data_IF_079552849052
#
_entry.id   IF_079552849052
#
_cell.length_a   1.000
_cell.length_b   1.000
_cell.length_c   1.000
_cell.angle_alpha   90.00
_cell.angle_beta   90.00
_cell.angle_gamma   90.00
#
_symmetry.space_group_name_H-M   'P 1'
#
loop_
_entity.id
_entity.type
_entity.pdbx_description
1 polymer ?
#
# COMPACT_ATOMS: atom_id res chain seq x y z
N UNK A 1 -8.70 14.36 -18.10
CA UNK A 1 -7.77 13.54 -16.96
C UNK A 1 -8.65 12.17 -16.70
N UNK A 2 -7.08 11.21 -16.60
CA UNK A 2 -8.16 9.97 -15.76
C UNK A 2 -8.62 10.05 -14.22
N UNK A 3 -9.96 9.52 -14.38
CA UNK A 3 -10.20 9.43 -12.98
C UNK A 3 -10.12 8.29 -11.84
N UNK A 4 -9.06 8.77 -10.70
CA UNK A 4 -8.31 8.12 -10.07
C UNK A 4 -9.11 6.74 -9.15
N UNK A 5 -10.55 6.82 -9.26
CA UNK A 5 -11.31 6.35 -8.48
C UNK A 5 -12.72 4.90 -9.24
N UNK A 6 -12.36 5.51 -10.91
CA UNK A 6 -13.53 5.03 -11.56
C UNK A 6 -14.80 5.35 -11.28
N UNK A 7 -14.92 6.98 -11.23
CA UNK A 7 -16.39 7.83 -11.15
C UNK A 7 -17.60 6.60 -9.94
N UNK A 8 -16.88 6.66 -8.85
CA UNK A 8 -18.25 5.88 -7.79
C UNK A 8 -19.73 6.78 -7.69
N UNK A 9 -20.75 5.88 -7.99
CA UNK A 9 -21.93 6.36 -8.04
C UNK A 9 -22.64 7.33 -6.83
N UNK A 10 -22.33 8.83 -6.82
CA UNK A 10 -23.18 9.59 -5.64
C UNK A 10 -21.21 9.92 -4.41
N UNK A 11 -20.32 9.52 -5.05
CA UNK A 11 -19.48 10.05 -4.37
C UNK A 11 -19.76 11.65 -4.57
N UNK A 12 -19.18 12.03 -2.72
CA UNK A 12 -19.16 13.37 -1.97
C UNK A 12 -17.95 13.90 -1.69
N UNK A 13 -17.64 14.71 -2.01
CA UNK A 13 -15.77 15.22 -1.61
C UNK A 13 -16.05 16.29 -1.11
N UNK A 14 -15.79 16.54 0.38
CA UNK A 14 -15.99 17.54 1.06
C UNK A 14 -14.14 17.98 1.24
N UNK A 15 -14.10 19.55 1.58
CA UNK A 15 -12.84 19.77 1.87
C UNK A 15 -12.95 19.93 3.59
N UNK A 16 -12.38 19.69 4.08
CA UNK A 16 -12.26 19.72 5.70
C UNK A 16 -11.15 20.79 5.92
N UNK A 17 -10.29 20.84 5.42
CA UNK A 17 -9.33 22.17 5.42
C UNK A 17 -8.28 22.15 4.45
N UNK A 18 -7.44 22.58 4.16
CA UNK A 18 -5.61 22.69 3.65
C UNK A 18 -5.63 21.52 3.22
N UNK A 19 -5.58 20.70 2.17
CA UNK A 19 -5.09 19.16 1.94
C UNK A 19 -5.12 18.58 3.14
N UNK A 20 -6.63 18.36 3.15
CA UNK A 20 -7.49 17.20 3.76
C UNK A 20 -9.12 17.46 3.43
N UNK A 21 -8.94 16.13 3.02
CA UNK A 21 -10.61 15.68 1.95
C UNK A 21 -11.02 14.82 2.57
N UNK A 22 -12.56 14.82 3.14
CA UNK A 22 -13.62 13.74 3.48
C UNK A 22 -14.37 13.56 1.80
N UNK A 23 -13.70 11.52 1.69
CA UNK A 23 -14.78 11.31 0.42
C UNK A 23 -16.32 10.31 1.26
N UNK A 24 -17.22 10.89 0.74
CA UNK A 24 -18.37 9.95 1.37
C UNK A 24 -18.77 9.87 0.49
N UNK A 25 -19.01 7.97 0.81
CA UNK A 25 -19.45 7.07 -0.64
C UNK A 25 -20.79 6.32 -0.02
N UNK A 26 -21.76 6.39 -1.06
CA UNK A 26 -23.14 6.30 -0.78
C UNK A 26 -22.57 4.74 -0.89
N UNK A 27 -22.44 4.05 -1.10
CA UNK A 27 -21.97 2.44 -0.85
C UNK A 27 -20.70 1.51 -0.60
N UNK A 28 -20.61 0.80 0.50
CA UNK A 28 -19.58 -0.02 1.17
C UNK A 28 -18.15 -0.76 0.10
N UNK A 29 -18.90 -1.14 -0.82
CA UNK A 29 -17.91 -1.67 -2.08
C UNK A 29 -17.13 -0.28 -2.94
N UNK A 30 -17.49 1.02 -3.22
CA UNK A 30 -16.67 1.44 -3.59
C UNK A 30 -15.59 2.11 -2.73
N UNK A 31 -16.39 2.41 -1.31
CA UNK A 31 -15.54 2.69 -0.34
C UNK A 31 -14.64 1.48 -0.06
N UNK A 32 -14.33 0.30 -0.19
CA UNK A 32 -13.58 -0.38 0.50
C UNK A 32 -12.23 -0.74 -0.86
N UNK A 33 -13.22 -0.35 -2.21
CA UNK A 33 -12.23 -0.78 -3.19
C UNK A 33 -11.22 0.63 -3.03
N UNK A 34 -11.50 2.01 -3.17
CA UNK A 34 -10.85 3.33 -3.14
C UNK A 34 -9.71 2.78 -1.44
N UNK A 35 -10.15 2.44 -0.12
CA UNK A 35 -9.17 2.19 0.58
C UNK A 35 -8.41 1.03 0.77
N UNK A 36 -8.37 -0.16 -0.64
CA UNK A 36 -7.66 -1.74 -0.26
C UNK A 36 -6.74 -0.85 -1.77
N UNK A 37 -7.47 -0.42 -2.69
CA UNK A 37 -6.69 0.12 -3.74
C UNK A 37 -5.57 1.04 -3.66
N UNK A 38 -5.08 1.51 -2.19
CA UNK A 38 -4.10 2.19 -1.92
C UNK A 38 -2.48 1.17 -2.41
N UNK A 39 -1.77 2.60 -2.86
CA UNK A 39 -1.10 3.86 -2.93
C UNK A 39 -2.21 4.04 -4.33
N UNK A 40 -2.63 5.19 -4.01
CA UNK A 40 -3.50 6.10 -5.45
C UNK A 40 -2.78 7.18 -5.59
N UNK A 41 -2.26 7.25 -7.16
CA UNK A 41 -1.79 8.41 -7.71
C UNK A 41 -2.38 9.39 -8.48
N UNK A 42 -2.48 10.79 -8.23
CA UNK A 42 -3.75 11.33 -9.03
C UNK A 42 -2.99 12.77 -9.19
N UNK A 43 -2.69 13.06 -10.15
CA UNK A 43 -1.71 14.11 -10.67
C UNK A 43 -0.51 14.84 -10.05
N UNK A 44 0.29 13.48 -9.85
CA UNK A 44 1.78 13.27 -9.23
C UNK A 44 1.17 13.62 -7.86
N UNK A 45 0.08 13.63 -7.24
CA UNK A 45 -0.02 13.75 -5.68
C UNK A 45 -0.40 11.86 -5.69
N UNK A 46 0.42 11.84 -3.81
CA UNK A 46 -0.68 10.80 -3.44
C UNK A 46 -1.36 10.91 -2.62
N UNK A 47 -2.78 10.80 -2.77
CA UNK A 47 -4.21 10.79 -1.60
C UNK A 47 -3.84 9.38 -0.84
N UNK A 48 -3.35 9.96 0.21
CA UNK A 48 -3.19 9.17 1.36
C UNK A 48 -4.77 8.64 2.05
N UNK A 49 -5.18 8.06 1.71
CA UNK A 49 -7.00 7.37 1.75
C UNK A 49 -7.04 6.72 3.24
N UNK A 50 -7.69 7.07 4.48
CA UNK A 50 -7.81 6.39 5.21
C UNK A 50 -9.40 6.28 6.12
N UNK A 51 -9.34 5.16 6.72
CA UNK A 51 -10.99 5.12 7.16
C UNK A 51 -11.32 6.54 8.05
N UNK A 52 -12.34 7.07 8.29
CA UNK A 52 -12.86 8.11 9.13
C UNK A 52 -13.67 6.82 9.94
N UNK A 53 -12.65 7.86 11.52
CA UNK A 53 -12.88 7.53 12.47
C UNK A 53 -13.26 8.76 13.74
N UNK A 54 -14.17 8.76 14.50
CA UNK A 54 -14.66 9.59 15.54
C UNK A 54 -13.56 10.37 16.29
N UNK A 55 -13.35 11.41 15.90
CA UNK A 55 -12.28 12.26 17.06
C UNK A 55 -11.17 12.12 15.73
N UNK A 56 -11.09 11.70 14.80
CA UNK A 56 -9.38 12.21 13.84
C UNK A 56 -9.35 13.55 13.43
N UNK A 57 -8.64 14.03 14.54
CA UNK A 57 -7.52 14.98 14.15
C UNK A 57 -6.90 15.13 12.95
N UNK A 58 -7.00 16.77 12.78
CA UNK A 58 -6.30 16.98 11.23
C UNK A 58 -4.88 16.53 11.22
N UNK A 59 -3.95 16.88 12.74
CA UNK A 59 -2.58 16.55 12.49
C UNK A 59 -2.28 15.03 12.68
N UNK A 60 -2.94 13.92 12.43
CA UNK A 60 -2.92 12.60 12.73
C UNK A 60 -1.58 11.96 12.70
N UNK A 61 -0.93 11.38 13.22
CA UNK A 61 -0.01 10.40 12.79
C UNK A 61 -0.42 9.53 11.41
N UNK A 62 -1.48 9.09 12.15
CA UNK A 62 -2.51 8.34 10.77
C UNK A 62 -1.43 8.84 9.61
N UNK A 63 -1.64 9.72 8.91
CA UNK A 63 -1.55 10.10 7.73
C UNK A 63 0.22 9.97 7.30
N UNK A 64 1.17 9.94 8.20
CA UNK A 64 2.74 9.60 7.66
C UNK A 64 2.90 8.20 7.20
N UNK A 65 1.63 7.24 7.13
CA UNK A 65 1.71 6.10 7.25
C UNK A 65 0.71 6.30 5.55
N UNK A 66 1.20 5.31 4.63
CA UNK A 66 0.56 4.99 3.67
C UNK A 66 0.63 3.32 3.27
N UNK A 67 -0.42 2.78 2.95
CA UNK A 67 -0.13 1.41 2.54
C UNK A 67 0.10 1.24 1.25
N UNK A 68 1.39 0.24 0.76
CA UNK A 68 1.65 0.51 -0.28
C UNK A 68 1.69 -1.25 -0.80
N UNK A 69 1.45 -1.14 -2.39
CA UNK A 69 1.65 -2.33 -2.98
C UNK A 69 3.30 -2.85 -3.62
N UNK A 70 4.18 -3.31 -3.33
CA UNK A 70 5.57 -3.56 -3.70
C UNK A 70 5.28 -5.21 -4.39
N UNK A 71 6.22 -4.48 -5.47
CA UNK A 71 6.21 -6.15 -6.50
C UNK A 71 7.88 -6.47 -6.33
N UNK A 72 8.09 -7.57 -5.61
CA UNK A 72 9.53 -7.96 -5.36
C UNK A 72 9.77 -9.32 -6.53
N UNK A 73 10.99 -9.05 -7.30
CA UNK A 73 11.46 -9.74 -8.25
C UNK A 73 12.54 -10.36 -7.84
N UNK A 74 12.89 -11.25 -8.91
CA UNK A 74 14.26 -12.22 -9.30
C UNK A 74 14.31 -12.76 -7.88
N UNK A 75 13.94 -13.18 -7.09
CA UNK A 75 13.12 -14.07 -5.87
C UNK A 75 14.04 -15.53 -6.21
N UNK A 76 14.91 -16.17 -5.88
CA UNK A 76 15.03 -17.57 -6.08
C UNK A 76 14.09 -18.29 -5.71
N UNK A 77 13.45 -19.85 -6.21
CA UNK A 77 11.91 -20.21 -6.29
C UNK A 77 12.01 -20.68 -5.54
N UNK A 78 12.81 -21.09 -4.86
CA UNK A 78 13.04 -22.00 -3.03
C UNK A 78 13.17 -21.19 -2.48
N UNK A 79 12.92 -19.67 -2.46
CA UNK A 79 12.48 -18.61 -1.46
C UNK A 79 10.97 -18.22 -1.56
N UNK A 80 10.46 -18.49 -2.53
CA UNK A 80 9.18 -17.69 -2.72
C UNK A 80 8.04 -18.29 -1.82
N UNK A 81 8.17 -17.51 -0.71
CA UNK A 81 7.32 -18.04 0.28
C UNK A 81 6.22 -16.68 1.27
N UNK A 82 5.35 -17.31 1.75
CA UNK A 82 4.81 -16.12 2.65
C UNK A 82 5.76 -15.33 4.06
N UNK A 83 6.94 -16.82 4.31
CA UNK A 83 8.03 -16.13 5.16
C UNK A 83 8.65 -15.29 4.97
N UNK A 84 9.77 -15.35 3.79
CA UNK A 84 10.41 -14.64 3.03
C UNK A 84 9.91 -12.98 2.59
N UNK A 85 8.57 -13.05 2.25
CA UNK A 85 7.53 -12.08 2.21
C UNK A 85 7.48 -11.09 2.89
N UNK A 86 7.13 -11.75 4.88
CA UNK A 86 6.45 -11.44 5.24
C UNK A 86 8.13 -10.80 6.08
N UNK A 87 9.18 -11.41 5.66
CA UNK A 87 10.69 -10.84 6.65
C UNK A 87 11.21 -9.74 5.53
N UNK A 88 11.01 -9.82 3.84
CA UNK A 88 11.13 -8.62 3.39
C UNK A 88 10.03 -7.57 3.58
N UNK A 89 8.99 -7.32 3.91
CA UNK A 89 8.08 -6.42 4.09
C UNK A 89 8.58 -6.07 4.99
N UNK A 90 8.85 -6.41 6.17
CA UNK A 90 9.14 -5.98 7.60
C UNK A 90 10.73 -5.27 7.60
N UNK A 91 11.49 -5.75 6.62
CA UNK A 91 12.46 -4.90 6.35
C UNK A 91 12.06 -3.77 5.66
N UNK A 92 10.62 -3.41 4.66
CA UNK A 92 10.36 -2.21 4.04
C UNK A 92 10.27 -1.08 5.22
N UNK A 93 9.11 -1.88 6.47
CA UNK A 93 8.14 -0.53 7.13
C UNK A 93 6.92 -1.39 7.81
N UNK A 94 7.35 -2.98 7.26
CA UNK A 94 6.16 -3.77 8.28
C UNK A 94 5.20 -4.58 7.24
N UNK A 95 4.87 -5.93 7.27
CA UNK A 95 4.30 -6.68 6.58
C UNK A 95 2.33 -6.49 6.62
N UNK A 96 1.68 -5.92 5.77
CA UNK A 96 0.35 -6.36 6.20
C UNK A 96 0.03 -7.51 4.99
N UNK A 97 -0.06 -8.22 4.53
CA UNK A 97 -0.10 -9.13 3.29
C UNK A 97 0.58 -9.50 2.08
N UNK A 98 0.56 -11.03 1.73
CA UNK A 98 1.68 -11.36 1.11
C UNK A 98 0.81 -12.40 0.08
N UNK A 99 1.36 -12.09 -1.32
CA UNK A 99 0.21 -12.93 -2.28
C UNK A 99 1.39 -13.28 -3.65
N UNK A 100 1.63 -14.48 -3.68
CA UNK A 100 2.56 -15.11 -4.25
C UNK A 100 1.18 -15.68 -5.46
N UNK A 101 1.08 -15.12 -6.78
CA UNK A 101 0.72 -15.86 -7.82
C UNK A 101 1.06 -17.14 -7.76
N UNK A 102 -0.16 -17.56 -8.46
CA UNK A 102 0.03 -19.24 -8.94
C UNK A 102 0.64 -19.37 -10.16
N UNK A 103 0.77 -18.69 -11.33
CA UNK A 103 0.82 -18.73 -12.40
C UNK A 103 1.94 -17.59 -12.37
N UNK A 104 3.28 -17.45 -12.40
CA UNK A 104 4.24 -16.98 -13.09
C UNK A 104 3.89 -16.46 -14.05
N UNK A 105 4.18 -15.08 -13.96
CA UNK A 105 3.68 -14.53 -15.72
C UNK A 105 4.87 -14.79 -16.44
N UNK A 106 4.25 -14.62 -17.86
CA UNK A 106 5.96 -15.01 -18.84
C UNK A 106 7.41 -13.80 -18.83
N UNK A 107 7.13 -13.02 -17.43
CA UNK A 107 8.00 -12.40 -17.63
C UNK A 107 8.84 -13.02 -15.94
N UNK A 108 8.44 -14.18 -15.07
CA UNK A 108 9.05 -14.23 -14.20
C UNK A 108 8.04 -14.46 -13.28
N UNK A 109 8.74 -15.38 -11.83
CA UNK A 109 7.69 -15.36 -10.50
C UNK A 109 7.96 -14.04 -9.67
N UNK A 110 6.74 -13.59 -9.33
CA UNK A 110 7.19 -12.08 -8.39
C UNK A 110 6.47 -12.92 -7.12
N UNK A 111 6.35 -11.75 -6.45
CA UNK A 111 5.76 -11.73 -5.36
C UNK A 111 5.17 -10.21 -5.07
N UNK A 112 4.02 -10.37 -4.59
CA UNK A 112 3.54 -8.86 -4.25
C UNK A 112 3.35 -8.77 -2.87
N UNK A 113 3.67 -7.65 -1.76
CA UNK A 113 3.91 -7.13 -0.61
C UNK A 113 3.23 -6.15 -0.51
N UNK A 114 2.00 -5.94 0.40
CA UNK A 114 1.22 -4.99 1.00
C UNK A 114 2.03 -4.55 1.83
N UNK A 115 2.93 -3.20 1.88
CA UNK A 115 3.40 -3.09 3.55
C UNK A 115 3.21 -1.45 3.86
N UNK A 116 3.46 -1.05 5.02
CA UNK A 116 2.90 -0.03 5.53
C UNK A 116 4.15 1.03 5.51
N UNK A 117 4.24 1.95 5.03
CA UNK A 117 5.66 2.58 4.57
C UNK A 117 5.38 4.09 5.31
N UNK A 118 6.36 4.70 6.05
CA UNK A 118 6.44 5.89 6.46
C UNK A 118 6.58 7.25 5.28
N UNK A 119 5.78 7.82 4.77
CA UNK A 119 5.96 9.06 3.79
C UNK A 119 6.48 10.09 4.16
N UNK A 120 6.56 10.43 5.33
CA UNK A 120 7.58 11.73 6.05
C UNK A 120 8.98 11.45 5.54
N UNK A 121 9.83 10.08 5.38
CA UNK A 121 10.81 9.73 5.28
C UNK A 121 11.31 9.21 3.07
N UNK A 122 12.30 9.66 2.85
CA UNK A 122 12.15 9.29 1.80
C UNK A 122 11.97 7.74 1.50
N UNK A 123 11.49 7.51 0.39
CA UNK A 123 11.63 6.20 -0.13
C UNK A 123 12.85 4.85 -0.16
N UNK A 124 12.76 3.93 0.54
CA UNK A 124 14.65 2.94 0.62
C UNK A 124 15.17 2.86 -0.92
N UNK A 125 15.68 3.16 -1.53
CA UNK A 125 16.25 2.70 -2.77
C UNK A 125 16.52 1.25 -2.92
N UNK A 126 17.24 0.09 -1.77
CA UNK A 126 17.40 -0.64 -1.49
C UNK A 126 17.79 -1.02 -0.06
N UNK A 127 17.79 -2.30 0.40
CA UNK A 127 18.11 -2.95 1.60
C UNK A 127 18.62 -4.55 1.25
N UNK A 128 20.00 -4.49 1.99
CA UNK A 128 20.17 -6.04 2.31
C UNK A 128 19.78 -6.54 3.28
N UNK A 129 18.98 -7.95 2.76
CA UNK A 129 17.83 -8.57 3.80
C UNK A 129 18.24 -10.02 3.69
N UNK A 130 18.76 -10.62 4.84
CA UNK A 130 19.44 -11.49 5.11
C UNK A 130 18.03 -12.27 5.08
N UNK A 131 18.56 -13.71 4.19
CA UNK A 131 17.48 -14.95 3.94
C UNK A 131 17.70 -15.86 4.97
N UNK A 132 17.88 -16.42 6.08
CA UNK A 132 18.36 -17.88 6.77
C UNK A 132 18.88 -17.46 7.95
N UNK A 133 18.97 -18.14 8.96
CA UNK A 133 20.22 -18.38 9.70
C UNK A 133 21.26 -19.06 9.38
N UNK A 134 22.42 -18.28 8.70
CA UNK A 134 23.88 -19.16 8.71
C UNK A 134 24.11 -19.16 10.26
N UNK A 135 24.10 -20.11 11.03
CA UNK A 135 24.77 -19.86 12.34
C UNK A 135 25.80 -20.85 11.38
N UNK A 136 27.13 -20.10 11.02
CA UNK A 136 28.76 -20.13 11.80
C UNK A 136 29.33 -20.62 12.69
#
# INVERSE_FOLDING_TARGET
MPLAWGNPTGLQIKEVRWNLFQFIFRDKKSMNKVQLGTPWVYDKYLPNVHPWEPGLKSVSPLFDICNMWVQVWNIPLHWISKDVGCKIGNALGGTCDVVIPENGSKEGQYMRLKVMMNITKPLPRGKLIKLGLEQI
#
